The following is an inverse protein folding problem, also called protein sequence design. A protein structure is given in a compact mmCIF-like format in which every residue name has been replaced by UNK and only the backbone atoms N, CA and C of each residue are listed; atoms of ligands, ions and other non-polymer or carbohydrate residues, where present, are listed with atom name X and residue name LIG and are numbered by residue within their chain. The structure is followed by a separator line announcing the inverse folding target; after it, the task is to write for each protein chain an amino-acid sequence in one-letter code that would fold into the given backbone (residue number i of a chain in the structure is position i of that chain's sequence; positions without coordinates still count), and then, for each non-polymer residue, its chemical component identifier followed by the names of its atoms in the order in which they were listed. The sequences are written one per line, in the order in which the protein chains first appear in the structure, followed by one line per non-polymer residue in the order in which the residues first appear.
data_IF_858932416480
#
_entry.id   IF_858932416480
#
_cell.length_a   1.000
_cell.length_b   1.000
_cell.length_c   1.000
_cell.angle_alpha   90.00
_cell.angle_beta   90.00
_cell.angle_gamma   90.00
#
_symmetry.space_group_name_H-M   'P 1'
#
loop_
_entity.id
_entity.type
_entity.pdbx_description
1 polymer ?
#
# COMPACT_ATOMS: atom_id res chain seq x y z
N UNK A 1 -15.07 -3.57 14.78
CA UNK A 1 -14.52 -2.49 15.02
C UNK A 1 -13.27 -2.32 15.38
N UNK A 2 -12.77 -2.83 16.51
CA UNK A 2 -11.31 -2.97 16.76
C UNK A 2 -10.14 -3.16 15.80
N UNK A 3 -10.41 -4.72 14.86
CA UNK A 3 -9.65 -4.75 14.10
C UNK A 3 -9.46 -3.84 12.93
N UNK A 4 -10.65 -3.71 12.30
CA UNK A 4 -10.57 -2.30 10.97
C UNK A 4 -10.16 -0.98 11.62
N UNK A 5 -10.49 -0.60 12.28
CA UNK A 5 -9.43 0.62 13.05
C UNK A 5 -8.14 1.10 13.40
N UNK A 6 -7.93 -0.76 13.89
CA UNK A 6 -6.31 -1.03 14.02
C UNK A 6 -5.46 -0.96 12.45
N UNK A 7 -6.22 -1.54 11.59
CA UNK A 7 -5.93 -1.76 10.10
C UNK A 7 -5.53 -0.39 8.78
N UNK A 8 -6.64 0.42 9.22
CA UNK A 8 -6.58 1.84 9.07
C UNK A 8 -5.64 2.70 9.86
N UNK A 9 -5.23 2.57 11.11
CA UNK A 9 -4.17 3.07 11.58
C UNK A 9 -2.91 2.36 10.99
N UNK A 10 -2.77 1.17 10.30
CA UNK A 10 -1.19 0.42 10.57
C UNK A 10 -0.94 1.06 8.93
N UNK A 11 -2.42 1.16 8.21
CA UNK A 11 -2.11 1.33 6.73
C UNK A 11 -2.23 2.97 6.82
N UNK A 12 -2.75 4.11 7.24
CA UNK A 12 -2.32 5.61 6.93
C UNK A 12 -0.71 5.78 8.20
N UNK A 13 -0.27 5.15 8.89
CA UNK A 13 1.10 5.34 9.33
C UNK A 13 2.34 4.52 8.32
N UNK A 14 1.86 3.31 7.38
CA UNK A 14 2.81 2.98 6.19
C UNK A 14 2.71 3.93 5.47
N UNK A 15 1.75 4.30 4.81
CA UNK A 15 1.70 5.95 3.63
C UNK A 15 2.55 6.78 4.23
N UNK A 16 2.17 7.34 5.83
CA UNK A 16 2.79 8.84 6.13
C UNK A 16 4.45 8.54 6.48
N UNK A 17 4.73 6.93 6.93
CA UNK A 17 6.08 6.89 6.58
C UNK A 17 6.75 6.78 5.34
N UNK A 18 6.26 6.11 4.43
CA UNK A 18 7.24 6.18 3.07
C UNK A 18 7.08 7.93 2.39
N UNK A 19 5.76 8.73 3.05
CA UNK A 19 6.03 9.93 2.16
C UNK A 19 6.87 10.93 2.62
N UNK A 20 7.67 10.21 4.10
CA UNK A 20 8.61 11.35 4.56
C UNK A 20 10.01 11.36 3.57
N UNK A 21 9.99 10.19 2.71
CA UNK A 21 10.73 9.52 2.00
C UNK A 21 11.05 10.78 0.38
N UNK A 22 12.00 11.80 0.04
CA UNK A 22 11.64 12.31 -1.44
C UNK A 22 12.30 11.69 -1.99
N UNK A 23 12.44 11.23 -3.59
CA UNK A 23 12.93 11.14 -4.29
C UNK A 23 14.48 12.15 -4.37
N UNK A 24 15.78 11.58 -4.31
CA UNK A 24 17.23 12.39 -4.14
C UNK A 24 17.11 13.17 -5.37
N UNK A 25 16.29 12.87 -6.38
CA UNK A 25 16.52 13.39 -7.79
C UNK A 25 15.05 14.19 -8.23
N UNK A 26 15.61 15.07 -9.02
CA UNK A 26 14.23 15.90 -9.82
C UNK A 26 13.43 16.88 -8.48
N UNK A 27 12.99 17.63 -8.96
CA UNK A 27 11.72 18.06 -7.95
C UNK A 27 10.40 17.00 -7.64
N UNK A 28 10.45 16.20 -7.00
CA UNK A 28 9.54 15.15 -6.98
C UNK A 28 8.79 15.20 -5.48
N UNK A 29 7.32 15.37 -5.53
CA UNK A 29 6.49 15.38 -4.20
C UNK A 29 5.74 13.77 -4.04
N UNK A 30 5.65 13.25 -3.09
CA UNK A 30 5.21 12.34 -2.48
C UNK A 30 3.46 12.88 -1.83
N UNK A 31 2.96 12.18 -2.13
CA UNK A 31 1.32 12.40 -1.62
C UNK A 31 0.84 11.28 -1.43
N UNK A 32 0.53 11.45 0.03
CA UNK A 32 -0.35 10.84 0.71
C UNK A 32 -1.85 11.23 0.51
N UNK A 33 -2.29 9.57 0.10
CA UNK A 33 -3.87 9.77 -0.19
C UNK A 33 -4.34 8.80 0.10
N UNK A 34 -5.21 9.27 1.37
CA UNK A 34 -5.89 8.62 2.45
C UNK A 34 -7.27 8.70 2.49
N UNK A 35 -8.42 7.89 2.10
CA UNK A 35 -9.50 8.07 2.08
C UNK A 35 -10.36 6.81 3.01
N UNK A 36 -11.21 7.29 4.23
CA UNK A 36 -11.44 6.38 4.84
C UNK A 36 -12.73 6.12 4.68
N UNK A 37 -13.44 6.86 4.12
CA UNK A 37 -14.84 6.79 3.78
C UNK A 37 -15.05 4.86 2.56
N UNK A 38 -13.96 5.18 1.40
CA UNK A 38 -13.96 4.31 0.64
C UNK A 38 -12.85 3.16 0.68
N UNK A 39 -11.86 3.63 1.79
CA UNK A 39 -11.02 3.07 2.92
C UNK A 39 -9.99 1.99 1.42
N UNK A 40 -9.23 3.32 0.77
CA UNK A 40 -8.51 3.73 -0.43
C UNK A 40 -7.39 4.19 0.59
N UNK A 41 -5.92 3.82 0.12
CA UNK A 41 -4.80 4.29 1.08
C UNK A 41 -3.55 4.05 0.12
N UNK A 42 -3.14 4.82 -0.69
CA UNK A 42 -1.87 5.58 -1.77
C UNK A 42 -1.49 6.55 -1.53
N UNK A 43 0.53 5.77 -1.58
CA UNK A 43 1.36 6.66 -2.12
C UNK A 43 1.68 6.99 -3.07
N UNK A 44 1.09 8.26 -3.75
CA UNK A 44 1.77 8.91 -5.42
C UNK A 44 2.48 10.10 -5.21
N UNK A 45 3.60 9.79 -6.00
CA UNK A 45 4.63 10.14 -6.45
C UNK A 45 4.56 11.96 -7.62
N UNK A 46 4.63 12.83 -7.71
CA UNK A 46 4.20 13.59 -8.66
C UNK A 46 5.31 14.57 -8.26
N UNK A 47 5.36 15.31 -9.64
CA UNK A 47 6.98 15.79 -10.26
C UNK A 47 6.89 15.96 -11.55
N UNK A 48 8.50 16.52 -11.65
CA UNK A 48 9.29 16.76 -12.49
C UNK A 48 10.52 15.94 -12.11
N UNK A 49 11.22 15.30 -13.34
CA UNK A 49 12.48 14.94 -13.14
C UNK A 49 13.09 14.82 -14.28
N UNK A 50 14.58 14.55 -14.87
CA UNK A 50 15.37 15.05 -15.57
C UNK A 50 14.83 14.43 -16.92
N UNK A 51 13.93 13.26 -17.09
CA UNK A 51 13.49 12.69 -18.16
C UNK A 51 12.26 12.77 -18.31
N UNK A 52 11.46 13.38 -17.45
CA UNK A 52 10.30 14.14 -17.87
C UNK A 52 9.31 14.23 -16.70
N UNK A 53 7.71 14.20 -16.48
CA UNK A 53 6.45 13.81 -16.01
C UNK A 53 6.43 13.08 -14.85
N UNK A 54 6.29 12.68 -13.76
CA UNK A 54 6.30 12.06 -12.77
C UNK A 54 4.93 12.63 -12.08
N UNK A 55 3.98 11.46 -12.49
CA UNK A 55 2.70 10.74 -11.86
C UNK A 55 2.12 9.38 -12.04
N UNK A 56 3.01 8.80 -10.52
CA UNK A 56 3.11 7.38 -10.60
C UNK A 56 2.52 7.04 -9.59
N UNK A 57 1.99 6.01 -9.22
CA UNK A 57 1.68 5.67 -8.05
C UNK A 57 2.72 4.10 -7.47
N UNK A 58 3.05 4.75 -6.29
CA UNK A 58 3.95 4.12 -5.53
C UNK A 58 3.56 2.39 -4.78
N UNK A 59 2.17 2.71 -4.12
CA UNK A 59 1.88 1.06 -3.46
C UNK A 59 0.38 2.19 -3.36
N UNK A 60 -0.68 0.94 -4.09
CA UNK A 60 -1.98 1.42 -3.27
C UNK A 60 -2.33 -0.20 -2.79
N UNK A 61 -2.89 0.06 -1.57
CA UNK A 61 -3.68 -0.03 -0.38
C UNK A 61 -4.97 -0.14 -0.33
N UNK A 62 -6.05 -1.24 -0.15
CA UNK A 62 -7.39 -0.93 -0.15
C UNK A 62 -7.47 -2.00 1.24
N UNK A 63 -9.22 -2.04 2.07
CA UNK A 63 -9.77 -2.57 3.04
C UNK A 63 -11.12 -3.32 2.01
N UNK A 64 -10.90 -4.48 2.15
CA UNK A 64 -12.11 -4.98 1.67
C UNK A 64 -12.25 -6.51 2.55
N UNK A 65 -13.45 -6.63 2.65
CA UNK A 65 -14.21 -7.13 3.61
C UNK A 65 -13.55 -7.26 5.56
N UNK A 66 -12.78 -6.04 6.08
CA UNK A 66 -11.91 -6.19 6.87
C UNK A 66 -10.68 -6.84 6.27
N UNK A 67 -10.18 -7.00 5.57
CA UNK A 67 -8.72 -7.31 5.29
C UNK A 67 -8.06 -6.64 4.50
N UNK A 68 -6.73 -6.05 4.41
CA UNK A 68 -5.88 -5.65 3.65
C UNK A 68 -5.51 -6.04 2.37
N UNK A 69 -6.08 -5.65 1.58
CA UNK A 69 -5.77 -5.67 -0.43
C UNK A 69 -4.75 -5.02 -0.58
N UNK A 70 -3.43 -5.45 -0.83
CA UNK A 70 -2.61 -5.08 -1.92
C UNK A 70 -2.81 -4.84 -3.50
N UNK A 71 -3.11 -3.75 -3.60
CA UNK A 71 -3.50 -3.55 -5.22
C UNK A 71 -2.25 -3.34 -6.00
N UNK A 72 -1.24 -2.79 -5.45
CA UNK A 72 0.17 -2.49 -6.42
C UNK A 72 1.18 -2.53 -5.04
N UNK A 73 2.24 -2.57 -5.76
CA UNK A 73 3.46 -2.73 -4.39
C UNK A 73 5.03 -2.15 -5.43
N UNK A 74 5.42 -1.33 -5.37
CA UNK A 74 6.52 -0.71 -6.33
C UNK A 74 7.88 -0.77 -5.32
N UNK A 75 7.75 -1.11 -3.87
CA UNK A 75 8.64 -0.48 -3.12
C UNK A 75 9.85 -2.47 -3.05
N UNK A 76 10.69 -1.84 -2.81
CA UNK A 76 12.18 -2.78 -2.77
C UNK A 76 11.40 -3.76 -1.52
N UNK A 77 11.55 -3.12 -0.52
CA UNK A 77 11.53 -4.25 0.54
C UNK A 77 10.03 -4.92 0.69
N UNK A 78 8.82 -4.14 -0.19
CA UNK A 78 7.53 -5.22 -0.24
C UNK A 78 6.90 -4.37 1.14
N UNK A 79 5.87 -4.12 0.50
CA UNK A 79 4.80 -3.39 1.80
C UNK A 79 3.90 -4.73 2.67
N UNK A 80 3.96 -6.03 2.12
CA UNK A 80 3.31 -7.22 2.19
C UNK A 80 4.29 -7.34 3.77
N UNK A 81 5.67 -7.43 3.73
CA UNK A 81 6.61 -7.65 4.80
C UNK A 81 6.81 -6.69 5.94
N UNK A 82 6.50 -5.45 5.59
CA UNK A 82 6.33 -4.49 6.45
C UNK A 82 4.65 -4.39 7.23
N UNK A 83 3.61 -5.05 6.27
CA UNK A 83 2.67 -5.36 7.57
C UNK A 83 2.57 -6.71 8.20
N UNK A 84 3.11 -7.40 8.08
CA UNK A 84 3.59 -8.77 8.76
C UNK A 84 4.09 -8.18 9.99
N UNK A 85 5.17 -7.31 10.33
CA UNK A 85 6.29 -6.89 11.02
C UNK A 85 5.62 -6.01 12.31
N UNK A 86 4.51 -5.15 11.38
CA UNK A 86 2.84 -4.61 12.40
C UNK A 86 2.74 -5.33 12.74
N UNK A 87 2.05 -6.67 12.48
CA UNK A 87 1.12 -7.95 13.37
C UNK A 87 0.17 -7.90 12.69
N UNK A 88 0.12 -8.17 11.19
CA UNK A 88 -1.08 -8.25 10.57
C UNK A 88 -0.51 -9.18 9.98
N UNK A 89 -1.48 -10.19 10.39
CA UNK A 89 -1.55 -11.84 9.99
C UNK A 89 -2.07 -12.18 8.31
N UNK A 90 -1.31 -13.33 7.70
CA UNK A 90 -1.16 -13.74 6.43
C UNK A 90 -2.40 -14.06 6.02
N UNK A 91 -3.35 -14.26 6.99
CA UNK A 91 -4.66 -14.34 6.35
C UNK A 91 -5.53 -13.26 6.20
N UNK A 92 -5.05 -12.14 6.94
CA UNK A 92 -5.73 -10.91 6.61
C UNK A 92 -5.12 -9.91 5.57
N UNK A 93 -4.33 -10.24 4.87
CA UNK A 93 -3.47 -10.03 3.46
C UNK A 93 -4.09 -10.68 2.31
N UNK A 94 -4.36 -9.77 1.46
CA UNK A 94 -4.98 -10.33 -0.04
C UNK A 94 -4.05 -9.47 -1.23
N UNK A 95 -3.02 -10.42 -1.89
CA UNK A 95 -2.13 -9.67 -3.29
C UNK A 95 -3.22 -9.61 -3.86
N UNK A 96 -3.89 -8.52 -4.31
CA UNK A 96 -4.78 -7.82 -5.27
C UNK A 96 -3.81 -8.11 -6.37
N UNK A 97 -2.42 -7.61 -7.08
CA UNK A 97 -2.03 -7.88 -8.04
C UNK A 97 -1.52 -9.24 -8.39
N UNK A 98 -2.03 -9.96 -7.60
CA UNK A 98 -1.94 -11.38 -8.17
C UNK A 98 -3.40 -12.08 -8.75
N UNK A 99 -3.75 -12.91 -9.86
CA UNK A 99 -4.66 -13.04 -10.35
C UNK A 99 -5.24 -14.24 -9.69
N UNK A 100 -6.87 -13.90 -9.31
CA UNK A 100 -7.74 -14.98 -7.83
C UNK A 100 -6.99 -16.46 -8.37
N UNK A 101 -7.02 -16.86 -9.44
CA UNK A 101 -6.93 -18.53 -9.66
C UNK A 101 -5.56 -19.13 -9.65
N UNK A 102 -4.90 -17.78 -8.87
CA UNK A 102 -3.12 -18.33 -8.77
C UNK A 102 -2.82 -17.64 -7.05
N UNK A 103 -3.48 -17.00 -6.06
CA UNK A 103 -3.70 -16.95 -4.90
C UNK A 103 -3.92 -18.20 -4.08
N UNK A 104 -3.75 -19.29 -4.44
CA UNK A 104 -4.20 -20.44 -3.92
C UNK A 104 -2.47 -21.37 -3.80
N UNK A 105 -1.82 -20.41 -4.51
CA UNK A 105 0.17 -21.08 -4.36
C UNK A 105 0.83 -19.43 -3.44
N UNK A 106 -0.11 -18.63 -2.98
CA UNK A 106 0.47 -18.28 -1.88
C UNK A 106 0.20 -18.33 -0.32
N UNK A 107 1.25 -17.65 0.47
CA UNK A 107 0.73 -18.14 1.83
C UNK A 107 -0.11 -17.30 2.44
N UNK A 108 -0.74 -16.20 1.46
CA UNK A 108 -1.88 -15.39 1.63
C UNK A 108 -3.51 -15.67 1.51
N UNK A 109 -4.35 -14.60 2.06
CA UNK A 109 -5.78 -14.59 1.60
C UNK A 109 -5.94 -14.85 0.64
N UNK A 110 -7.05 -15.75 0.22
CA UNK A 110 -7.80 -16.00 -1.18
C UNK A 110 -8.30 -14.54 -1.49
N UNK A 111 -9.17 -14.23 -1.00
CA UNK A 111 -10.25 -13.15 -0.89
C UNK A 111 -10.27 -12.33 0.62
#
# INVERSE_FOLDING_TARGET
MDKLEKYRRIIISVVGNHAKYKPSHGKIQPLSICDQESDNYLLMDTGWDKTGRVHAVVFHLRIIDGKICIEWDGTERGITAELLELGVGKDDIILGFIRPEYRQFTDFSLA
#
